data_IF_447448198727
#
_entry.id   IF_447448198727
#
_cell.length_a   1.000
_cell.length_b   1.000
_cell.length_c   1.000
_cell.angle_alpha   90.00
_cell.angle_beta   90.00
_cell.angle_gamma   90.00
#
_symmetry.space_group_name_H-M   'P 1'
#
loop_
_entity.id
_entity.type
_entity.pdbx_description
1 polymer ?
#
# COMPACT_ATOMS: atom_id res chain seq x y z
N UNK A 1 -26.94 -14.30 -22.57
CA UNK A 1 -26.60 -15.13 -21.94
C UNK A 1 -25.43 -14.88 -20.30
N UNK A 2 -26.26 -15.09 -19.44
CA UNK A 2 -25.23 -14.83 -17.84
C UNK A 2 -24.60 -15.84 -17.98
N UNK A 3 -22.70 -15.20 -17.75
CA UNK A 3 -22.10 -16.38 -17.03
C UNK A 3 -22.77 -16.78 -16.16
N UNK A 4 -22.39 -18.49 -16.04
CA UNK A 4 -22.63 -19.20 -14.81
C UNK A 4 -21.52 -19.22 -13.62
N UNK A 5 -20.77 -17.72 -13.94
CA UNK A 5 -19.73 -17.65 -12.69
C UNK A 5 -20.35 -16.22 -11.39
N UNK A 6 -19.90 -16.88 -10.30
CA UNK A 6 -20.06 -16.45 -9.08
C UNK A 6 -18.85 -15.00 -8.87
N UNK A 7 -19.47 -13.60 -9.13
CA UNK A 7 -18.13 -12.57 -9.15
C UNK A 7 -17.80 -12.61 -7.15
N UNK A 8 -16.67 -12.29 -7.68
CA UNK A 8 -16.24 -12.06 -5.80
C UNK A 8 -15.18 -10.54 -6.32
N UNK A 9 -15.96 -10.15 -5.09
CA UNK A 9 -15.04 -8.63 -4.96
C UNK A 9 -13.91 -8.93 -3.65
N UNK A 10 -12.51 -8.44 -3.68
CA UNK A 10 -11.30 -9.17 -2.86
C UNK A 10 -10.52 -7.40 -2.90
N UNK A 11 -10.60 -6.97 -1.42
CA UNK A 11 -9.72 -5.45 -0.97
C UNK A 11 -10.18 -5.36 0.38
N UNK A 12 -9.05 -4.82 0.83
CA UNK A 12 -9.55 -3.97 1.85
C UNK A 12 -9.94 -2.25 2.18
N UNK A 13 -10.23 -2.08 0.97
CA UNK A 13 -10.78 -0.85 1.11
C UNK A 13 -12.09 -0.43 1.64
N UNK A 14 -12.53 -0.04 2.75
CA UNK A 14 -13.58 -0.17 3.39
C UNK A 14 -14.53 0.98 2.73
N UNK A 15 -13.93 2.03 2.23
CA UNK A 15 -15.00 3.25 1.94
C UNK A 15 -14.99 2.91 0.34
N UNK A 16 -14.74 2.21 -0.33
CA UNK A 16 -14.90 1.76 -1.65
C UNK A 16 -16.28 0.82 -1.59
N UNK A 17 -15.94 -0.13 -0.33
CA UNK A 17 -16.96 -0.85 -0.14
C UNK A 17 -18.13 -1.12 0.07
N UNK A 18 -18.30 0.55 1.21
CA UNK A 18 -19.31 1.38 1.68
C UNK A 18 -19.85 2.42 0.65
N UNK A 19 -19.19 2.42 -0.21
CA UNK A 19 -19.33 2.88 -1.14
C UNK A 19 -20.56 2.55 -2.42
N UNK A 20 -19.91 1.50 -2.53
CA UNK A 20 -20.49 0.24 -3.28
C UNK A 20 -21.62 -0.27 -2.71
N UNK A 21 -21.80 -0.63 -1.72
CA UNK A 21 -22.94 -1.35 -1.10
C UNK A 21 -24.50 -0.04 -0.80
N UNK A 22 -23.63 0.63 0.03
CA UNK A 22 -24.58 1.70 0.13
C UNK A 22 -25.13 2.99 -0.09
N UNK A 23 -24.74 3.01 -1.74
CA UNK A 23 -24.89 4.03 -2.33
C UNK A 23 -26.02 4.00 -3.17
N UNK A 24 -27.20 4.86 -2.61
CA UNK A 24 -28.90 4.50 -3.40
C UNK A 24 -28.59 4.18 -5.09
N UNK A 25 -27.78 5.28 -5.71
CA UNK A 25 -27.57 4.58 -6.71
C UNK A 25 -27.18 3.62 -7.56
N UNK A 26 -26.30 2.77 -7.18
CA UNK A 26 -26.42 1.35 -7.00
C UNK A 26 -27.18 0.43 -6.78
N UNK A 27 -28.52 0.84 -5.77
CA UNK A 27 -29.02 -0.21 -5.25
C UNK A 27 -28.58 -1.63 -5.26
N UNK A 28 -27.35 -2.00 -4.55
CA UNK A 28 -26.59 -2.72 -4.69
C UNK A 28 -26.81 -3.93 -3.44
N UNK A 29 -27.41 -3.56 -2.82
CA UNK A 29 -28.08 -4.61 -1.53
C UNK A 29 -29.92 -4.83 -1.64
N UNK A 30 -30.53 -4.43 -2.80
CA UNK A 30 -31.53 -5.03 -3.80
C UNK A 30 -31.32 -5.86 -4.65
N UNK A 31 -30.06 -5.55 -5.48
CA UNK A 31 -29.65 -6.96 -6.52
C UNK A 31 -29.04 -7.62 -6.37
N UNK A 32 -28.33 -7.88 -5.42
CA UNK A 32 -27.56 -9.13 -4.99
C UNK A 32 -27.43 -9.02 -3.49
N UNK A 33 -28.26 -11.17 -3.66
CA UNK A 33 -27.86 -11.69 -2.36
C UNK A 33 -26.64 -11.93 -1.92
N UNK A 34 -25.78 -11.30 -1.02
CA UNK A 34 -24.12 -10.52 -1.13
C UNK A 34 -23.85 -11.84 0.41
N UNK A 35 -22.70 -12.25 0.22
CA UNK A 35 -22.10 -12.99 1.28
C UNK A 35 -20.76 -12.36 1.61
N UNK A 36 -20.52 -12.17 3.06
CA UNK A 36 -19.23 -11.32 3.52
C UNK A 36 -18.67 -12.11 4.13
N UNK A 37 -17.05 -12.92 3.57
CA UNK A 37 -16.31 -13.29 4.31
C UNK A 37 -15.29 -12.43 4.54
N UNK A 38 -15.20 -12.18 6.14
CA UNK A 38 -14.11 -11.29 6.82
C UNK A 38 -13.04 -12.18 7.11
N UNK A 39 -11.56 -12.48 6.74
CA UNK A 39 -10.62 -12.87 7.66
C UNK A 39 -10.20 -11.77 8.53
N UNK A 40 -10.40 -12.47 9.63
CA UNK A 40 -9.76 -12.11 11.13
C UNK A 40 -7.90 -12.67 11.48
N UNK A 41 -7.37 -12.41 12.15
CA UNK A 41 -6.05 -12.99 12.53
C UNK A 41 -5.86 -12.25 13.74
N UNK A 42 -5.21 -13.08 14.45
CA UNK A 42 -4.53 -12.13 15.76
C UNK A 42 -3.30 -11.03 15.50
N UNK A 43 -3.54 -10.08 16.19
CA UNK A 43 -2.41 -8.72 15.63
C UNK A 43 -0.64 -9.27 15.25
N UNK A 44 -0.72 -10.19 16.52
CA UNK A 44 0.90 -10.43 16.74
C UNK A 44 1.29 -11.24 15.53
N UNK A 45 0.16 -12.09 14.67
CA UNK A 45 0.40 -13.01 13.43
C UNK A 45 0.43 -12.01 12.28
N UNK A 46 -0.52 -10.68 12.29
CA UNK A 46 -0.55 -10.42 10.79
C UNK A 46 0.36 -9.31 11.00
N UNK A 47 1.04 -8.58 12.50
CA UNK A 47 2.35 -7.75 12.09
C UNK A 47 3.63 -8.42 11.88
N UNK A 48 3.63 -9.91 12.20
CA UNK A 48 4.90 -10.85 11.57
C UNK A 48 5.08 -11.16 10.17
N UNK A 49 3.72 -10.98 9.80
CA UNK A 49 3.34 -11.26 8.26
C UNK A 49 3.60 -10.01 7.23
N UNK A 50 3.72 -9.28 7.71
CA UNK A 50 3.70 -7.70 6.91
C UNK A 50 4.91 -7.81 6.88
N UNK A 51 5.90 -7.66 8.31
CA UNK A 51 7.24 -7.46 7.93
C UNK A 51 8.05 -8.20 7.01
N UNK A 52 7.84 -9.41 7.15
CA UNK A 52 8.58 -10.32 6.40
C UNK A 52 7.44 -10.16 4.68
N UNK A 53 6.23 -9.66 4.43
CA UNK A 53 6.38 -8.88 3.13
C UNK A 53 6.86 -7.47 2.86
N UNK A 54 7.23 -6.59 3.55
CA UNK A 54 7.86 -5.77 3.59
C UNK A 54 9.72 -6.03 2.98
N UNK A 55 9.65 -7.16 3.46
CA UNK A 55 11.67 -7.87 3.68
C UNK A 55 11.39 -8.27 2.30
N UNK A 56 10.31 -9.16 1.79
CA UNK A 56 9.93 -9.84 0.03
C UNK A 56 9.76 -8.40 -0.82
N UNK A 57 9.35 -7.40 -0.42
CA UNK A 57 8.63 -6.24 -1.66
C UNK A 57 10.02 -5.38 -1.81
N UNK A 58 10.96 -5.16 -0.86
CA UNK A 58 11.93 -4.42 -0.71
C UNK A 58 13.23 -5.42 -1.76
N UNK A 59 13.36 -7.11 -1.64
CA UNK A 59 14.05 -7.49 -2.67
C UNK A 59 13.06 -8.33 -3.83
N UNK A 60 12.49 -7.32 -4.14
CA UNK A 60 11.45 -7.77 -5.45
C UNK A 60 11.76 -6.13 -6.29
N UNK A 61 12.53 -5.45 -5.61
CA UNK A 61 12.50 -3.60 -6.20
C UNK A 61 11.21 -2.90 -5.50
N UNK A 62 11.17 -2.73 -4.31
CA UNK A 62 10.48 -1.46 -4.12
C UNK A 62 11.15 -0.50 -4.50
N UNK A 63 12.15 -0.17 -3.66
CA UNK A 63 12.95 1.00 -3.79
C UNK A 63 13.50 1.27 -5.02
N UNK A 64 13.17 0.72 -5.75
CA UNK A 64 13.48 0.75 -7.33
C UNK A 64 11.91 1.21 -7.98
N UNK A 65 11.28 0.47 -7.62
CA UNK A 65 9.78 1.21 -8.24
C UNK A 65 9.25 2.51 -7.43
N UNK A 66 9.56 2.78 -6.60
CA UNK A 66 9.20 4.05 -6.11
C UNK A 66 10.19 5.30 -6.37
N UNK A 67 11.11 4.81 -6.61
CA UNK A 67 12.71 5.90 -7.07
C UNK A 67 11.82 6.34 -9.04
N UNK A 68 11.08 5.38 -9.87
CA UNK A 68 10.36 5.91 -10.85
C UNK A 68 9.50 6.59 -10.95
N UNK A 69 8.66 6.58 -9.40
CA UNK A 69 7.41 7.51 -9.55
C UNK A 69 8.05 9.04 -8.52
N UNK A 70 8.92 8.89 -8.32
CA UNK A 70 9.28 9.54 -7.15
C UNK A 70 9.56 11.30 -8.07
N UNK A 71 8.59 12.52 -7.15
CA UNK A 71 9.13 13.83 -7.52
C UNK A 71 9.27 14.84 -6.51
N UNK A 72 10.25 15.73 -6.15
CA UNK A 72 10.05 16.31 -5.64
C UNK A 72 8.95 17.13 -5.25
N UNK A 73 9.07 17.16 -3.58
CA UNK A 73 7.82 18.17 -3.31
C UNK A 73 6.46 18.02 -3.74
N UNK A 74 6.35 16.48 -3.93
CA UNK A 74 4.59 15.57 -4.44
C UNK A 74 3.86 15.86 -3.45
N UNK A 75 2.54 15.96 -3.79
CA UNK A 75 1.56 16.01 -2.49
C UNK A 75 1.33 14.49 -2.28
N UNK A 76 1.64 13.99 -1.00
CA UNK A 76 1.94 12.84 -0.32
C UNK A 76 0.14 12.58 -0.30
N UNK A 77 -1.10 13.45 -0.24
CA UNK A 77 -2.27 13.20 -0.13
C UNK A 77 -3.21 12.43 -0.98
N UNK A 78 -2.68 12.51 -1.96
CA UNK A 78 -3.48 12.54 -3.23
C UNK A 78 -3.11 11.21 -3.91
N UNK A 79 -3.76 10.41 -4.52
CA UNK A 79 -3.40 9.48 -5.64
C UNK A 79 -2.65 8.32 -5.28
N UNK A 80 -2.11 8.15 -6.11
CA UNK A 80 -1.47 6.74 -5.94
C UNK A 80 -0.30 7.10 -4.98
N UNK A 81 0.03 8.22 -4.77
CA UNK A 81 1.21 8.67 -3.95
C UNK A 81 1.13 8.61 -2.46
N UNK A 82 0.02 8.44 -1.86
CA UNK A 82 -0.36 7.98 -0.29
C UNK A 82 -0.16 6.36 -0.37
N UNK A 83 0.82 5.69 -1.06
CA UNK A 83 0.75 4.24 -0.74
C UNK A 83 1.89 4.22 0.15
N UNK A 84 1.69 3.22 1.11
CA UNK A 84 2.60 3.13 1.95
C UNK A 84 3.91 2.60 1.69
N UNK A 85 4.89 3.15 1.41
CA UNK A 85 6.50 3.30 1.31
C UNK A 85 6.63 4.32 0.09
N UNK A 86 5.71 4.65 -0.15
CA UNK A 86 6.00 5.98 -1.11
C UNK A 86 6.51 7.58 -0.57
N UNK A 87 5.45 7.64 0.42
CA UNK A 87 6.31 9.06 1.83
C UNK A 87 7.87 8.31 2.59
N UNK A 88 7.15 7.41 3.14
CA UNK A 88 8.84 6.75 3.07
C UNK A 88 9.48 7.06 3.18
N UNK A 89 10.04 7.01 1.58
CA UNK A 89 11.34 6.78 1.08
C UNK A 89 11.60 8.07 0.44
N UNK A 90 10.67 9.07 0.49
CA UNK A 90 10.77 10.76 -0.03
C UNK A 90 12.47 10.96 0.49
N UNK A 91 12.70 11.30 1.96
CA UNK A 91 13.94 11.58 2.46
C UNK A 91 15.16 10.39 1.80
N UNK A 92 15.18 9.07 1.75
CA UNK A 92 15.79 8.31 1.23
C UNK A 92 16.59 9.08 -0.03
N UNK A 93 15.19 9.19 -0.93
CA UNK A 93 15.53 9.56 -2.75
C UNK A 93 16.04 10.91 -2.87
N UNK A 94 15.75 11.73 -1.80
CA UNK A 94 16.39 13.21 -1.93
C UNK A 94 18.04 12.99 -1.82
N UNK A 95 18.10 12.38 -0.64
CA UNK A 95 19.75 11.92 0.02
C UNK A 95 20.08 11.47 -1.07
N UNK A 96 19.65 10.11 -1.53
CA UNK A 96 20.32 9.18 -3.12
C UNK A 96 20.69 10.56 -3.67
N UNK A 97 20.34 11.57 -4.23
CA UNK A 97 20.64 12.53 -5.04
C UNK A 97 21.73 13.67 -4.75
N UNK A 98 22.22 13.75 -3.39
CA UNK A 98 22.99 14.25 -2.96
C UNK A 98 24.53 13.79 -2.71
N UNK A 99 25.43 14.46 -3.59
CA UNK A 99 26.75 13.95 -4.05
C UNK A 99 27.50 14.19 -2.92
N UNK A 100 27.38 15.21 -2.22
CA UNK A 100 28.00 15.37 -1.07
C UNK A 100 27.98 14.62 0.64
N UNK A 101 26.69 13.64 0.08
CA UNK A 101 26.34 13.00 1.02
C UNK A 101 26.81 11.78 1.46
N UNK A 102 27.35 11.04 2.84
CA UNK A 102 28.30 10.28 2.79
C UNK A 102 27.39 8.63 2.90
N UNK A 103 28.27 7.62 2.23
CA UNK A 103 27.54 6.25 1.90
C UNK A 103 26.58 5.41 2.97
N UNK A 104 27.36 5.81 4.41
CA UNK A 104 27.23 4.87 5.69
C UNK A 104 25.87 5.77 5.75
N UNK A 105 25.68 7.13 5.86
CA UNK A 105 24.25 8.14 6.35
C UNK A 105 23.16 7.42 5.47
N UNK A 106 23.74 7.67 4.09
CA UNK A 106 22.31 6.76 3.25
C UNK A 106 21.97 5.80 3.36
N UNK A 107 22.91 4.55 3.46
CA UNK A 107 22.33 3.54 4.60
C UNK A 107 21.71 3.51 5.61
N UNK A 108 21.81 4.45 6.47
CA UNK A 108 21.37 4.42 7.41
C UNK A 108 19.68 5.03 7.27
N UNK A 109 19.45 5.92 6.15
CA UNK A 109 18.40 6.65 5.92
C UNK A 109 17.52 5.47 5.59
N UNK A 110 18.10 4.75 4.71
CA UNK A 110 17.38 3.78 4.04
C UNK A 110 16.59 2.78 4.70
N UNK A 111 17.62 1.91 6.14
CA UNK A 111 17.51 1.30 6.88
C UNK A 111 15.93 1.57 7.49
N UNK A 112 16.16 3.02 8.27
CA UNK A 112 15.22 4.15 8.60
C UNK A 112 13.93 3.88 7.81
N UNK A 113 13.83 4.29 6.63
CA UNK A 113 12.88 4.48 5.70
C UNK A 113 12.10 3.12 5.75
N UNK A 114 12.56 2.18 5.44
CA UNK A 114 12.29 0.59 5.43
C UNK A 114 11.51 0.55 6.97
N UNK A 115 12.23 0.69 7.84
CA UNK A 115 11.89 0.28 9.16
C UNK A 115 10.42 0.79 9.73
N UNK A 116 10.41 2.52 9.20
CA UNK A 116 9.01 3.39 8.70
C UNK A 116 7.73 2.19 8.05
N UNK A 117 7.97 1.51 7.18
CA UNK A 117 7.26 0.81 6.36
C UNK A 117 6.45 -0.32 7.29
N UNK A 118 7.25 -0.71 7.69
CA UNK A 118 6.81 -2.06 8.61
C UNK A 118 6.14 -1.59 9.51
N UNK A 119 5.91 -0.23 10.00
CA UNK A 119 5.26 0.08 11.70
C UNK A 119 3.94 0.03 11.32
#
# INVERSE_FOLDING_TARGET
>A
MKTQRVPIIVGGSNSYIEKLVEDPVFMFKYKYDSCFIWIDVEQSVLNRRVDMRVDQMIKAGLVDEVRQIFIPDADYTKGIRRSIGVPEMDRYLREETNIDGDDESKKMILEASISSIKR
#
